data_IF_713441977368
#
_entry.id   IF_713441977368
#
_cell.length_a   1.000
_cell.length_b   1.000
_cell.length_c   1.000
_cell.angle_alpha   90.00
_cell.angle_beta   90.00
_cell.angle_gamma   90.00
#
_symmetry.space_group_name_H-M   'P 1'
#
loop_
_entity.id
_entity.type
_entity.pdbx_description
1 polymer ?
#
# COMPACT_ATOMS: atom_id res chain seq x y z
N UNK A 1 9.29 6.65 -3.37
CA UNK A 1 8.91 5.71 -4.87
C UNK A 1 8.08 4.92 -4.26
N UNK A 2 7.70 4.05 -3.92
CA UNK A 2 6.42 3.26 -3.38
C UNK A 2 5.36 3.55 -3.30
N UNK A 3 5.21 5.00 -2.10
CA UNK A 3 3.97 5.37 -2.20
C UNK A 3 3.53 6.29 -2.98
N UNK A 4 3.98 6.18 -4.27
CA UNK A 4 3.52 7.56 -5.46
C UNK A 4 2.91 6.91 -6.46
N UNK A 5 2.84 5.53 -7.21
CA UNK A 5 2.74 5.24 -8.60
C UNK A 5 1.93 3.97 -8.07
N UNK A 6 1.14 3.21 -7.43
CA UNK A 6 0.83 2.02 -6.74
C UNK A 6 0.71 1.57 -5.32
N UNK A 7 0.48 2.56 -4.87
CA UNK A 7 -0.30 1.76 -3.42
C UNK A 7 -1.33 0.78 -3.45
N UNK A 8 -1.41 -0.56 -4.05
CA UNK A 8 -1.93 -1.77 -3.66
C UNK A 8 -0.85 -2.34 -2.71
N UNK A 9 -0.07 -1.92 -1.85
CA UNK A 9 1.34 -2.24 -0.96
C UNK A 9 0.27 -2.96 0.29
N UNK A 10 0.61 -4.19 0.36
CA UNK A 10 0.31 -4.79 1.71
C UNK A 10 1.59 -4.63 3.04
N UNK A 11 1.22 -3.35 3.83
CA UNK A 11 1.46 -2.81 4.86
C UNK A 11 1.95 -4.11 5.66
N UNK A 12 2.76 -4.90 6.38
CA UNK A 12 3.04 -6.19 7.69
C UNK A 12 3.79 -5.48 8.45
N UNK A 13 2.97 -6.01 9.72
CA UNK A 13 3.41 -6.23 11.01
C UNK A 13 3.64 -7.62 11.34
N UNK A 14 4.52 -7.99 11.18
CA UNK A 14 5.04 -9.55 11.84
C UNK A 14 5.47 -9.28 13.02
N UNK A 15 4.54 -9.87 14.16
CA UNK A 15 5.29 -10.08 15.32
C UNK A 15 6.02 -11.73 15.83
N UNK A 16 7.23 -10.88 16.67
CA UNK A 16 7.60 -12.75 17.51
C UNK A 16 8.45 -13.12 16.12
N UNK A 17 10.01 -13.87 16.20
CA UNK A 17 10.91 -14.54 16.10
C UNK A 17 10.67 -15.66 17.25
N UNK A 18 11.06 -17.17 17.23
CA UNK A 18 11.39 -18.03 17.56
C UNK A 18 12.03 -17.69 19.51
N UNK A 19 12.70 -16.69 19.72
CA UNK A 19 13.35 -16.37 21.02
C UNK A 19 12.86 -14.58 21.48
N UNK A 20 11.77 -14.30 20.93
CA UNK A 20 11.26 -13.80 22.17
C UNK A 20 12.04 -12.33 21.97
N UNK A 21 12.70 -11.84 20.90
CA UNK A 21 13.33 -10.41 20.80
C UNK A 21 12.01 -9.19 20.18
N UNK A 22 11.98 -8.18 20.31
CA UNK A 22 11.31 -7.29 20.18
C UNK A 22 11.56 -6.93 18.42
N UNK A 23 11.50 -7.66 17.70
CA UNK A 23 11.54 -7.54 16.20
C UNK A 23 10.45 -7.60 15.64
N UNK A 24 9.08 -6.45 15.20
CA UNK A 24 8.70 -6.41 14.08
C UNK A 24 9.34 -5.77 12.94
N UNK A 25 9.05 -6.25 11.83
CA UNK A 25 9.26 -5.63 10.15
C UNK A 25 7.85 -4.89 9.74
N UNK A 26 8.33 -4.04 8.76
CA UNK A 26 7.16 -3.60 8.43
C UNK A 26 7.89 -3.69 6.67
N UNK A 27 6.83 -4.49 6.30
CA UNK A 27 7.07 -5.25 4.43
C UNK A 27 6.13 -4.40 3.62
N UNK A 28 6.67 -3.88 2.58
CA UNK A 28 5.81 -2.89 1.23
C UNK A 28 5.88 -3.68 0.31
N UNK A 29 4.92 -4.16 -0.10
CA UNK A 29 4.85 -5.21 -1.59
C UNK A 29 3.30 -5.82 -1.83
N UNK A 30 3.10 -6.39 -2.90
CA UNK A 30 1.77 -6.09 -3.12
C UNK A 30 1.06 -7.70 -3.03
N UNK A 31 2.05 -8.60 -2.77
CA UNK A 31 1.38 -10.36 -2.70
C UNK A 31 2.38 -10.73 -0.80
N UNK A 32 2.70 -9.32 0.01
CA UNK A 32 3.03 -10.32 1.07
C UNK A 32 1.72 -10.53 2.20
N UNK A 33 0.16 -10.05 1.67
CA UNK A 33 -0.40 -10.54 3.23
C UNK A 33 -0.94 -12.10 1.95
N UNK A 34 -1.03 -12.33 1.09
CA UNK A 34 -1.45 -13.94 0.74
C UNK A 34 -0.15 -14.66 -0.06
N UNK A 35 0.80 -14.24 -0.03
CA UNK A 35 2.02 -15.39 -0.63
C UNK A 35 3.42 -15.30 0.41
N UNK A 36 3.77 -14.51 1.06
CA UNK A 36 5.06 -13.77 1.38
C UNK A 36 4.80 -14.02 3.10
N UNK A 37 3.54 -13.65 3.62
CA UNK A 37 3.40 -13.80 5.05
C UNK A 37 2.22 -13.71 5.11
N UNK A 38 1.65 -15.18 4.97
CA UNK A 38 -0.06 -14.96 5.01
C UNK A 38 -0.50 -15.64 6.39
N UNK A 39 0.79 -15.32 6.99
CA UNK A 39 -0.15 -15.68 9.15
C UNK A 39 0.43 -14.64 9.93
N UNK A 40 0.40 -13.06 9.14
CA UNK A 40 0.54 -11.96 9.53
C UNK A 40 -0.19 -11.72 10.70
N UNK A 41 0.04 -10.80 11.67
CA UNK A 41 -0.96 -10.68 12.77
C UNK A 41 -1.99 -9.18 12.64
N UNK A 42 -1.07 -8.40 11.70
CA UNK A 42 -2.12 -7.49 10.50
C UNK A 42 -1.61 -7.07 9.15
N UNK A 43 -2.37 -7.21 8.76
CA UNK A 43 -2.23 -7.20 7.31
C UNK A 43 -2.89 -5.59 7.05
N UNK A 44 -2.37 -4.71 6.36
CA UNK A 44 -3.11 -3.25 5.63
C UNK A 44 -3.25 -3.62 3.97
N UNK A 45 -4.03 -3.31 3.77
CA UNK A 45 -3.93 -3.21 2.22
C UNK A 45 -4.45 -1.49 1.61
N UNK A 46 -3.34 -0.92 1.46
CA UNK A 46 -3.41 0.17 1.09
C UNK A 46 -3.93 1.00 0.14
N UNK A 47 -5.17 1.36 -0.56
CA UNK A 47 -5.86 1.75 -1.73
C UNK A 47 -6.02 3.28 -2.09
N UNK A 48 -6.26 3.81 -3.31
CA UNK A 48 -6.25 5.34 -3.48
C UNK A 48 -6.50 5.17 -4.70
N UNK A 49 -7.44 6.20 -5.04
CA UNK A 49 -8.04 6.78 -6.25
C UNK A 49 -6.97 7.02 -7.39
N UNK A 50 -7.38 6.60 -8.63
CA UNK A 50 -6.50 6.77 -9.76
C UNK A 50 -6.76 8.08 -9.81
N UNK A 51 -7.11 9.27 -9.57
CA UNK A 51 -7.17 10.08 -9.64
C UNK A 51 -6.32 11.02 -8.53
N UNK A 52 -6.38 10.49 -7.53
CA UNK A 52 -5.41 10.82 -5.75
C UNK A 52 -4.28 10.42 -6.35
N UNK A 53 -4.04 9.28 -7.03
CA UNK A 53 -2.27 9.02 -7.26
C UNK A 53 -1.78 9.80 -8.32
N UNK A 54 -2.65 9.86 -9.37
CA UNK A 54 -1.99 10.82 -10.82
C UNK A 54 -1.78 11.86 -10.10
N UNK A 55 -3.13 12.89 -9.07
CA UNK A 55 -2.54 13.87 -8.49
C UNK A 55 -1.13 14.01 -7.98
N UNK A 56 -0.54 12.98 -6.79
CA UNK A 56 0.60 13.05 -6.13
C UNK A 56 1.41 12.38 -7.03
N UNK A 57 1.46 11.99 -7.93
CA UNK A 57 2.99 11.67 -9.66
C UNK A 57 3.11 12.73 -10.02
N UNK A 58 2.01 13.69 -10.02
CA UNK A 58 2.03 14.95 -10.79
C UNK A 58 2.77 15.97 -10.36
N UNK A 59 2.66 16.34 -8.54
CA UNK A 59 3.11 16.56 -8.11
C UNK A 59 4.80 16.72 -8.09
N UNK A 60 5.40 15.14 -7.61
CA UNK A 60 6.58 14.54 -7.67
C UNK A 60 7.16 15.13 -8.95
N UNK A 61 6.46 14.78 -10.30
CA UNK A 61 7.39 14.94 -11.30
C UNK A 61 7.64 16.55 -11.72
N UNK A 62 6.26 17.36 -11.29
CA UNK A 62 6.91 19.09 -11.16
C UNK A 62 7.61 19.48 -9.88
N UNK A 63 7.38 19.12 -9.08
CA UNK A 63 9.14 19.07 -8.29
C UNK A 63 10.17 18.72 -8.56
N UNK A 64 10.28 17.30 -9.28
CA UNK A 64 11.88 16.90 -9.75
C UNK A 64 12.09 17.63 -11.27
N UNK A 65 11.38 18.97 -11.23
CA UNK A 65 11.89 19.84 -12.78
C UNK A 65 11.07 18.97 -13.78
N UNK A 66 10.10 18.11 -13.88
CA UNK A 66 9.62 17.61 -15.08
C UNK A 66 8.83 18.28 -15.84
N UNK A 67 8.45 18.09 -17.43
CA UNK A 67 7.31 18.29 -18.00
C UNK A 67 6.19 17.26 -17.50
N UNK A 68 4.92 17.22 -16.95
CA UNK A 68 4.03 16.25 -17.60
C UNK A 68 2.24 16.59 -17.04
N UNK A 69 1.54 16.17 -17.89
CA UNK A 69 0.32 16.79 -17.72
C UNK A 69 -0.58 15.44 -17.09
N UNK A 70 -1.83 16.02 -16.16
CA UNK A 70 -2.44 15.36 -15.33
C UNK A 70 -3.20 14.10 -15.82
N UNK A 71 -3.63 14.25 -17.40
CA UNK A 71 -4.29 13.45 -18.32
C UNK A 71 -3.32 11.96 -18.65
N UNK A 72 -1.89 12.84 -19.00
CA UNK A 72 -1.08 11.41 -19.15
C UNK A 72 -0.08 10.58 -18.23
N UNK A 73 -0.51 11.37 -17.03
CA UNK A 73 -0.01 10.53 -15.59
C UNK A 73 -1.63 9.01 -15.38
N UNK A 74 -2.50 9.95 -15.08
CA UNK A 74 -4.00 9.51 -14.90
C UNK A 74 -4.15 8.03 -16.04
N UNK A 75 -3.38 8.13 -17.28
CA UNK A 75 -3.50 7.10 -18.18
C UNK A 75 -2.09 5.95 -18.03
N UNK A 76 -1.35 6.36 -17.67
CA UNK A 76 -0.73 5.66 -17.07
C UNK A 76 -0.86 5.07 -15.43
N UNK A 77 -1.33 5.63 -15.11
CA UNK A 77 -2.26 4.77 -13.76
C UNK A 77 -2.70 4.14 -14.35
N UNK A 78 -4.01 4.20 -14.62
CA UNK A 78 -4.81 3.36 -15.03
C UNK A 78 -4.39 1.70 -15.88
N UNK A 79 -3.59 2.08 -16.93
CA UNK A 79 -2.60 0.99 -17.50
C UNK A 79 -2.04 0.09 -16.27
N UNK A 80 -1.33 1.03 -15.33
CA UNK A 80 -0.23 0.13 -14.27
C UNK A 80 -1.25 -0.73 -14.00
N UNK A 81 -2.40 -0.23 -13.28
CA UNK A 81 -3.62 -0.96 -12.02
C UNK A 81 -4.09 -1.96 -12.86
N UNK A 82 -4.40 -1.76 -14.20
CA UNK A 82 -5.18 -2.88 -14.72
C UNK A 82 -4.05 -3.75 -15.35
N UNK A 83 -2.61 -3.49 -16.00
CA UNK A 83 -1.75 -4.31 -15.38
C UNK A 83 -1.63 -5.46 -14.59
N UNK A 84 -1.66 -4.73 -13.34
CA UNK A 84 -1.31 -5.77 -12.02
C UNK A 84 -2.32 -6.43 -11.48
N UNK A 85 -3.95 -6.35 -11.90
CA UNK A 85 -4.87 -6.66 -11.56
C UNK A 85 -5.42 -8.36 -12.43
N UNK A 86 -4.78 -8.11 -13.68
CA UNK A 86 -4.84 -8.48 -14.55
C UNK A 86 -3.46 -10.02 -14.75
N UNK A 87 -2.61 -9.50 -13.86
CA UNK A 87 -1.55 -10.73 -13.66
C UNK A 87 -2.02 -11.74 -13.17
N UNK A 88 -1.30 -12.99 -14.49
CA UNK A 88 -1.69 -14.17 -14.02
C UNK A 88 -0.97 -14.83 -12.43
N UNK A 89 0.26 -14.58 -12.47
CA UNK A 89 0.95 -14.82 -10.93
C UNK A 89 0.83 -13.41 -9.30
N UNK A 90 0.25 -14.11 -8.36
CA UNK A 90 -0.13 -13.14 -7.86
C UNK A 90 -0.57 -11.42 -7.91
N UNK A 91 -2.27 -11.59 -8.43
CA UNK A 91 -2.59 -10.76 -8.81
C UNK A 91 -3.38 -9.53 -8.00
N UNK A 92 -2.59 -8.61 -8.02
CA UNK A 92 -3.25 -7.39 -6.88
C UNK A 92 -4.32 -7.25 -6.29
N UNK A 93 -4.61 -8.07 -4.95
CA UNK A 93 -5.66 -8.26 -4.74
C UNK A 93 -5.47 -8.59 -2.86
N UNK A 94 -6.84 -8.35 -1.86
CA UNK A 94 -6.49 -7.84 -0.69
C UNK A 94 -6.49 -9.51 0.11
N UNK A 95 -5.59 -9.71 0.65
CA UNK A 95 -5.66 -10.96 1.16
C UNK A 95 -7.40 -10.95 2.20
N UNK A 96 -8.06 -11.58 2.71
CA UNK A 96 -9.29 -11.76 3.03
C UNK A 96 -9.49 -11.20 4.22
N UNK A 97 -8.40 -11.01 5.12
CA UNK A 97 -8.08 -11.09 6.87
C UNK A 97 -8.07 -9.59 6.72
N UNK A 98 -7.61 -8.75 5.38
CA UNK A 98 -6.35 -7.64 5.35
C UNK A 98 -7.51 -6.51 5.45
N UNK A 99 -7.31 -5.66 6.65
CA UNK A 99 -7.88 -4.40 6.34
C UNK A 99 -7.73 -3.17 5.44
N UNK A 100 -8.46 -2.91 4.43
CA UNK A 100 -8.22 -1.99 3.64
C UNK A 100 -8.33 -0.60 3.56
N UNK A 101 -7.19 -0.02 3.73
CA UNK A 101 -6.93 1.80 4.10
C UNK A 101 -7.28 2.44 2.62
N UNK A 102 -8.11 2.97 2.42
CA UNK A 102 -8.32 3.85 1.08
C UNK A 102 -7.53 5.42 1.83
N UNK A 103 -6.70 5.93 0.81
CA UNK A 103 -6.34 6.92 1.50
C UNK A 103 -5.95 8.17 0.60
N UNK A 104 -7.46 7.86 -0.36
CA UNK A 104 -7.67 8.71 -1.65
C UNK A 104 -8.27 10.50 -0.73
N UNK A 105 -8.58 10.95 0.17
CA UNK A 105 -8.86 11.75 0.55
C UNK A 105 -8.09 12.19 1.97
N UNK A 106 -7.14 11.09 2.17
CA UNK A 106 -6.14 11.12 3.64
C UNK A 106 -5.20 11.83 3.31
N UNK A 107 -4.79 12.83 4.29
CA UNK A 107 -3.43 13.49 4.29
C UNK A 107 -2.46 12.57 4.79
N UNK A 108 -1.36 12.72 4.67
CA UNK A 108 -0.12 11.14 4.88
C UNK A 108 -0.16 11.14 6.66
N UNK A 109 -0.56 11.95 7.60
CA UNK A 109 -0.41 11.49 9.11
C UNK A 109 -1.97 10.93 9.45
N UNK A 110 -2.88 11.59 8.80
CA UNK A 110 -4.35 10.69 8.60
C UNK A 110 -4.38 9.34 8.41
N UNK A 111 -3.46 8.82 7.63
CA UNK A 111 -3.41 7.58 6.57
C UNK A 111 -2.44 6.69 7.91
N UNK A 112 -1.49 7.23 8.52
CA UNK A 112 -0.52 6.72 9.21
C UNK A 112 -1.07 6.67 10.52
N UNK A 113 -1.70 7.68 10.99
CA UNK A 113 -2.46 7.39 12.35
C UNK A 113 -3.84 6.04 12.41
N UNK A 114 -4.27 6.23 11.09
CA UNK A 114 -5.11 4.87 10.86
C UNK A 114 -4.46 3.78 10.78
N UNK A 115 -4.08 3.25 9.69
CA UNK A 115 -2.54 2.56 9.75
C UNK A 115 -1.95 2.00 11.40
N UNK A 116 -1.67 2.85 12.17
CA UNK A 116 -0.67 2.90 13.16
C UNK A 116 -2.41 1.97 14.43
N UNK A 117 -3.25 2.82 14.23
CA UNK A 117 -4.34 2.30 15.21
C UNK A 117 -4.46 0.96 14.55
N UNK A 118 -5.34 0.60 13.64
CA UNK A 118 -5.50 -0.98 12.98
C UNK A 118 -4.38 -1.66 13.65
N UNK A 119 -3.33 -1.52 13.06
CA UNK A 119 -2.42 -2.65 14.01
C UNK A 119 -1.87 -2.80 15.40
N UNK A 120 -2.66 -1.29 15.96
CA UNK A 120 -2.55 -1.82 17.60
C UNK A 120 -3.72 -2.83 17.98
N UNK A 121 -4.88 -2.48 17.63
CA UNK A 121 -6.10 -3.31 17.90
C UNK A 121 -5.82 -4.80 17.44
N UNK A 122 -4.98 -5.12 16.25
CA UNK A 122 -4.77 -7.20 16.12
C UNK A 122 -3.29 -7.17 16.79
N UNK A 123 -2.78 -6.24 17.96
CA UNK A 123 -1.88 -6.97 18.67
C UNK A 123 -2.65 -7.97 19.68
N UNK A 124 -2.32 -9.02 20.38
CA UNK A 124 -2.87 -9.85 21.23
C UNK A 124 -2.24 -9.05 22.90
N UNK A 125 -2.96 -9.08 23.49
CA UNK A 125 -2.65 -8.21 25.13
C UNK A 125 -1.64 -9.46 25.87
#
# INVERSE_FOLDING_TARGET
EALQVGALGVLLLAGCDEHGALGGAVLDGRDIGTVICPEAEAKLFVTASAEARAGRRLAELVEAGHEASFDGVLTDVHARDRRDSERAEAPLRPAEDAYVLDTSDLSIEAAVAQAVARVAACRPA
#
